data_IF_372866138832
#
_entry.id   IF_372866138832
#
_cell.length_a   1.000
_cell.length_b   1.000
_cell.length_c   1.000
_cell.angle_alpha   90.00
_cell.angle_beta   90.00
_cell.angle_gamma   90.00
#
_symmetry.space_group_name_H-M   'P 1'
#
loop_
_entity.id
_entity.type
_entity.pdbx_description
1 polymer ?
#
# COMPACT_ATOMS: atom_id res chain seq x y z
N UNK A 1 18.52 1.26 50.25
CA UNK A 1 19.24 0.95 49.12
C UNK A 1 19.24 1.38 47.93
N UNK A 2 20.33 1.48 47.02
CA UNK A 2 19.96 2.85 45.69
C UNK A 2 19.09 2.04 44.87
N UNK A 3 18.49 2.32 43.75
CA UNK A 3 17.81 1.38 43.01
C UNK A 3 18.32 1.22 42.04
N UNK A 4 18.36 -0.67 41.86
CA UNK A 4 18.55 -1.08 40.72
C UNK A 4 19.08 -0.74 39.54
N UNK A 5 20.31 -0.13 39.76
CA UNK A 5 20.64 -0.05 37.87
C UNK A 5 21.07 -1.26 37.10
N UNK A 6 20.54 -0.38 35.77
CA UNK A 6 20.83 -1.57 34.76
C UNK A 6 22.32 -1.41 34.43
N UNK A 7 23.06 -2.80 33.78
CA UNK A 7 24.36 -2.62 33.77
C UNK A 7 24.41 -2.07 32.34
N UNK A 8 25.71 -1.44 32.01
CA UNK A 8 25.36 -1.49 30.54
C UNK A 8 25.02 -2.26 28.97
N UNK A 9 24.24 -2.00 28.86
CA UNK A 9 23.34 -2.82 27.84
C UNK A 9 23.94 -2.53 26.21
N UNK A 10 24.18 -3.86 25.63
CA UNK A 10 24.74 -3.78 24.00
C UNK A 10 23.55 -2.80 23.12
N UNK A 11 24.00 -1.87 22.41
CA UNK A 11 23.07 -1.47 21.11
C UNK A 11 21.84 -2.75 20.68
N UNK A 12 20.53 -2.53 20.51
CA UNK A 12 20.01 -3.22 19.92
C UNK A 12 18.74 -3.95 20.87
N UNK A 13 18.31 -4.79 20.43
CA UNK A 13 17.19 -6.03 21.07
C UNK A 13 17.78 -6.48 22.17
N UNK A 14 17.26 -7.01 23.52
CA UNK A 14 17.49 -7.64 24.04
C UNK A 14 16.50 -9.33 24.45
N UNK A 15 17.20 -10.20 23.82
CA UNK A 15 16.59 -11.04 24.37
C UNK A 15 16.54 -12.07 26.23
N UNK A 16 15.72 -12.65 26.38
CA UNK A 16 15.16 -12.84 27.72
C UNK A 16 16.76 -13.92 27.85
N UNK A 17 16.91 -14.66 26.87
CA UNK A 17 18.18 -15.42 27.10
C UNK A 17 19.83 -14.62 26.81
N UNK A 18 19.75 -13.27 25.88
CA UNK A 18 21.02 -12.63 26.20
C UNK A 18 20.77 -11.91 27.30
N UNK A 19 19.95 -11.68 28.08
CA UNK A 19 19.54 -11.04 29.10
C UNK A 19 20.42 -12.04 30.53
N UNK A 20 20.43 -13.12 30.38
CA UNK A 20 20.39 -13.66 31.66
C UNK A 20 21.94 -14.12 31.13
N UNK A 21 22.64 -14.21 29.95
CA UNK A 21 24.22 -14.49 29.64
C UNK A 21 24.87 -13.40 30.04
N UNK A 22 24.01 -12.02 30.10
CA UNK A 22 24.71 -10.60 30.56
C UNK A 22 24.37 -10.94 32.09
N UNK A 23 24.20 -11.80 32.70
CA UNK A 23 23.51 -11.83 34.27
C UNK A 23 22.71 -10.86 34.61
N UNK A 24 21.94 -10.17 34.04
CA UNK A 24 20.59 -10.04 34.48
C UNK A 24 19.70 -10.26 35.00
N UNK A 25 19.29 -10.18 36.87
CA UNK A 25 18.36 -10.17 37.47
C UNK A 25 16.68 -10.55 36.67
N UNK A 26 15.83 -11.27 37.08
CA UNK A 26 14.37 -10.91 36.50
C UNK A 26 13.76 -9.59 36.97
N UNK A 27 14.36 -9.19 38.08
CA UNK A 27 13.92 -7.73 38.46
C UNK A 27 14.27 -6.76 37.73
N UNK A 28 15.80 -6.76 37.27
CA UNK A 28 16.32 -5.69 36.60
C UNK A 28 15.50 -5.82 34.57
N UNK A 29 15.49 -7.37 34.57
CA UNK A 29 14.70 -7.28 33.06
C UNK A 29 13.32 -6.54 32.98
N UNK A 30 12.77 -6.70 34.02
CA UNK A 30 11.25 -6.16 34.63
C UNK A 30 11.41 -4.71 34.60
N UNK A 31 12.80 -3.63 35.02
CA UNK A 31 12.84 -2.29 35.18
C UNK A 31 12.06 -1.84 34.02
N UNK A 32 11.23 -0.59 34.12
CA UNK A 32 11.09 0.49 33.27
C UNK A 32 12.04 1.14 32.43
N UNK A 33 13.29 0.85 32.34
CA UNK A 33 14.41 1.25 31.62
C UNK A 33 14.12 0.34 30.34
N UNK A 34 13.75 -0.58 30.12
CA UNK A 34 13.58 -1.92 29.06
C UNK A 34 11.98 -1.71 28.67
N UNK A 35 12.05 -1.10 27.65
CA UNK A 35 10.19 -1.82 26.86
C UNK A 35 10.01 -2.83 26.70
N UNK A 36 9.08 -3.27 26.73
CA UNK A 36 8.67 -4.73 26.68
C UNK A 36 8.02 -4.77 25.00
N UNK A 37 8.59 -5.39 24.12
CA UNK A 37 8.04 -5.57 22.42
C UNK A 37 7.76 -6.96 22.66
N UNK A 38 7.46 -7.96 23.17
CA UNK A 38 7.07 -9.20 23.30
C UNK A 38 7.27 -9.83 24.55
N UNK A 39 6.97 -10.95 25.38
CA UNK A 39 7.39 -11.69 26.54
C UNK A 39 8.53 -11.97 26.44
N UNK A 40 9.83 -11.71 25.75
CA UNK A 40 10.55 -12.54 25.87
C UNK A 40 12.08 -11.67 24.71
N UNK A 41 11.55 -10.76 24.58
CA UNK A 41 12.12 -9.49 23.89
C UNK A 41 11.88 -7.95 24.52
N UNK A 42 13.00 -7.20 24.73
CA UNK A 42 12.99 -5.96 25.25
C UNK A 42 13.64 -5.19 24.09
N UNK A 43 13.39 -3.50 24.45
CA UNK A 43 14.57 -2.84 23.94
C UNK A 43 14.33 -1.46 24.71
N UNK A 44 15.53 -0.40 24.35
CA UNK A 44 15.59 0.46 25.38
C UNK A 44 14.74 1.60 24.49
N UNK A 45 14.76 1.59 23.27
CA UNK A 45 13.61 2.79 22.32
C UNK A 45 12.66 1.86 22.03
N UNK A 46 11.44 2.59 21.68
CA UNK A 46 10.16 1.99 20.92
C UNK A 46 10.88 2.02 19.55
N UNK A 47 10.05 0.80 18.76
CA UNK A 47 10.61 0.86 17.22
C UNK A 47 9.80 2.11 16.27
N UNK A 48 10.68 2.28 15.81
CA UNK A 48 10.05 3.75 14.62
C UNK A 48 9.33 3.25 13.08
N UNK A 49 9.85 2.16 12.79
CA UNK A 49 8.89 1.42 11.42
C UNK A 49 8.64 -0.03 11.89
N UNK A 50 7.94 -0.27 10.99
CA UNK A 50 7.09 -1.77 10.80
C UNK A 50 7.85 -2.28 10.76
N UNK A 51 9.33 -2.45 10.01
CA UNK A 51 9.95 -3.36 9.78
C UNK A 51 11.24 -3.63 11.17
N UNK A 52 11.27 -2.47 11.73
CA UNK A 52 11.89 -3.08 13.26
C UNK A 52 11.27 -3.50 13.90
N UNK A 53 9.63 -3.11 14.26
CA UNK A 53 8.72 -3.83 14.91
C UNK A 53 8.66 -5.48 14.48
N UNK A 54 8.67 -5.54 13.40
CA UNK A 54 8.37 -7.24 13.00
C UNK A 54 10.07 -7.73 13.37
N UNK A 55 11.22 -7.30 12.90
CA UNK A 55 12.68 -7.63 13.49
C UNK A 55 12.38 -8.23 14.78
N UNK A 56 11.87 -7.60 15.77
CA UNK A 56 11.86 -7.46 17.21
C UNK A 56 11.08 -9.09 17.82
N UNK A 57 9.95 -8.93 16.79
CA UNK A 57 8.82 -10.34 17.07
C UNK A 57 9.59 -11.47 16.37
N UNK A 58 10.31 -10.96 15.24
CA UNK A 58 11.04 -12.37 15.08
C UNK A 58 11.66 -13.18 15.35
N UNK A 59 12.54 -12.60 16.25
CA UNK A 59 13.59 -13.34 17.60
C UNK A 59 12.60 -13.74 18.51
N UNK A 60 11.43 -14.06 18.62
CA UNK A 60 10.47 -14.34 19.50
C UNK A 60 9.11 -15.37 18.71
N UNK A 61 9.66 -15.42 17.83
CA UNK A 61 8.44 -16.03 16.36
C UNK A 61 9.37 -17.57 15.93
N UNK A 62 8.85 -18.86 16.02
CA UNK A 62 9.16 -20.14 15.31
C UNK A 62 9.72 -19.75 14.35
N UNK A 63 10.89 -20.59 13.96
CA UNK A 63 11.69 -19.87 12.29
C UNK A 63 10.89 -20.43 11.31
N UNK A 64 10.03 -21.59 11.06
CA UNK A 64 8.98 -21.78 10.36
C UNK A 64 7.75 -20.41 9.87
N UNK A 65 7.57 -19.50 10.88
CA UNK A 65 6.83 -18.26 10.92
C UNK A 65 7.42 -17.67 9.49
N UNK A 66 6.33 -16.88 8.97
CA UNK A 66 6.69 -15.64 8.36
C UNK A 66 5.91 -14.69 8.54
N UNK A 67 5.87 -13.14 8.19
CA UNK A 67 4.47 -12.25 8.00
C UNK A 67 4.10 -12.26 7.02
N UNK A 68 2.66 -11.96 6.89
CA UNK A 68 1.42 -12.11 6.15
C UNK A 68 0.80 -10.81 5.69
N UNK A 69 -0.47 -11.00 5.18
CA UNK A 69 -1.24 -9.98 5.44
C UNK A 69 -1.09 -8.83 5.32
N UNK A 70 -2.03 -7.53 6.46
CA UNK A 70 -1.30 -6.33 6.37
C UNK A 70 -0.10 -6.18 6.59
N UNK A 71 0.77 -6.92 7.74
CA UNK A 71 2.20 -6.88 8.11
C UNK A 71 2.88 -7.17 6.56
N UNK A 72 3.04 -8.70 6.03
CA UNK A 72 4.00 -8.47 4.59
C UNK A 72 3.08 -7.11 3.51
N UNK A 73 2.09 -6.69 4.02
CA UNK A 73 1.66 -5.56 3.02
C UNK A 73 2.70 -4.33 3.42
N UNK A 74 2.57 -4.13 4.57
CA UNK A 74 3.35 -2.93 4.90
C UNK A 74 4.72 -2.95 4.85
N UNK A 75 5.53 -4.13 5.14
CA UNK A 75 6.82 -4.22 5.12
C UNK A 75 7.37 -4.65 3.66
N UNK A 76 6.18 -5.02 2.82
CA UNK A 76 6.50 -4.88 0.73
C UNK A 76 6.34 -3.31 0.75
N UNK A 77 5.72 -2.17 1.69
CA UNK A 77 5.65 -1.00 1.35
C UNK A 77 4.51 -0.90 0.22
N UNK A 78 3.70 -1.63 0.31
CA UNK A 78 2.37 -1.46 -0.51
C UNK A 78 1.52 0.21 0.24
N UNK A 79 0.77 0.60 -0.14
CA UNK A 79 -0.41 1.46 0.04
C UNK A 79 -1.33 0.93 0.87
N UNK A 80 -1.66 1.32 2.34
CA UNK A 80 -2.33 0.77 2.88
C UNK A 80 -3.87 2.11 3.45
N UNK A 81 -4.61 1.59 3.80
CA UNK A 81 -5.25 2.59 4.70
C UNK A 81 -5.09 3.16 5.95
N UNK A 82 -5.17 4.39 6.07
CA UNK A 82 -4.85 4.98 7.59
C UNK A 82 -4.86 3.95 8.85
N UNK A 83 -6.12 3.22 8.53
CA UNK A 83 -6.55 2.87 9.81
C UNK A 83 -5.88 1.12 10.09
N UNK A 84 -5.26 0.59 8.94
CA UNK A 84 -4.54 -0.10 8.94
C UNK A 84 -2.65 0.25 9.60
N UNK A 85 -2.69 0.95 8.60
CA UNK A 85 -1.12 1.26 9.29
C UNK A 85 -0.91 1.70 10.80
N UNK A 86 -1.67 1.93 11.57
CA UNK A 86 -1.37 1.76 13.19
C UNK A 86 -1.61 0.34 13.81
N UNK A 87 -2.06 -0.35 13.09
CA UNK A 87 -2.70 -1.82 13.24
C UNK A 87 -1.61 -2.16 14.80
N UNK A 88 -2.18 -2.48 16.20
CA UNK A 88 -1.21 -3.50 17.46
C UNK A 88 -0.34 -4.72 16.75
N UNK A 89 -1.52 -5.92 16.09
CA UNK A 89 -0.95 -7.00 16.23
C UNK A 89 -0.23 -7.07 14.61
N UNK A 90 0.46 -7.72 14.87
CA UNK A 90 1.44 -8.25 13.54
C UNK A 90 0.71 -9.82 13.15
N UNK A 91 0.62 -9.64 11.67
CA UNK A 91 0.34 -11.08 10.82
C UNK A 91 1.30 -12.22 10.95
N UNK A 92 1.14 -12.90 10.84
CA UNK A 92 2.15 -13.96 11.05
C UNK A 92 1.39 -15.34 10.47
N UNK A 93 2.06 -15.92 9.90
CA UNK A 93 1.44 -17.35 8.94
C UNK A 93 2.61 -18.80 9.35
N UNK A 94 1.79 -19.93 9.59
CA UNK A 94 2.60 -20.93 9.85
C UNK A 94 1.48 -21.86 8.77
N UNK A 95 2.68 -23.29 8.64
CA UNK A 95 1.80 -24.06 7.64
C UNK A 95 0.64 -24.79 8.77
N UNK A 96 0.03 -25.31 7.73
CA UNK A 96 -1.37 -25.98 8.18
C UNK A 96 -0.98 -27.46 8.71
N UNK A 97 -1.50 -27.71 9.96
CA UNK A 97 -0.66 -28.73 10.64
C UNK A 97 0.26 -28.36 12.08
N UNK A 98 0.66 -27.40 11.88
CA UNK A 98 1.54 -26.01 13.18
C UNK A 98 0.62 -25.84 13.89
N UNK A 99 1.48 -26.15 15.68
CA UNK A 99 0.42 -25.42 16.51
C UNK A 99 0.07 -23.85 16.32
N UNK A 100 -0.89 -23.48 16.95
CA UNK A 100 -1.51 -22.14 16.59
C UNK A 100 -0.33 -20.89 17.36
N UNK A 101 0.20 -20.04 16.55
CA UNK A 101 1.23 -19.08 17.44
C UNK A 101 -0.38 -17.93 18.36
N UNK A 102 0.17 -18.66 19.63
CA UNK A 102 -0.38 -17.76 20.87
C UNK A 102 0.38 -16.83 21.57
N UNK A 103 0.70 -15.50 21.03
CA UNK A 103 1.49 -14.86 20.86
C UNK A 103 0.87 -13.65 21.37
N UNK A 104 1.34 -12.62 22.60
CA UNK A 104 0.35 -11.26 22.28
C UNK A 104 0.81 -10.40 21.18
N UNK A 105 0.11 -9.76 20.60
CA UNK A 105 0.71 -9.08 19.64
C UNK A 105 0.63 -9.39 18.23
N UNK A 106 0.70 -10.85 17.92
CA UNK A 106 0.34 -11.69 16.89
C UNK A 106 -0.77 -11.58 16.91
N UNK A 107 -1.38 -11.95 15.10
CA UNK A 107 -2.65 -12.06 14.64
C UNK A 107 -2.35 -13.04 13.93
N UNK A 108 -2.16 -14.84 14.38
CA UNK A 108 -2.07 -15.88 13.84
C UNK A 108 -2.90 -16.46 12.36
N UNK A 109 -2.27 -16.76 11.54
CA UNK A 109 -2.74 -17.37 10.00
C UNK A 109 -1.98 -18.88 9.90
N UNK A 110 -2.67 -19.48 9.00
CA UNK A 110 -1.97 -20.82 8.77
C UNK A 110 -2.19 -20.87 7.26
N UNK A 111 -1.65 -21.70 6.76
CA UNK A 111 -1.37 -22.12 5.11
C UNK A 111 0.35 -21.47 4.53
N UNK A 112 1.04 -21.56 5.70
CA UNK A 112 2.00 -21.12 4.80
C UNK A 112 2.65 -21.62 3.29
N UNK A 113 2.27 -22.87 3.68
CA UNK A 113 2.59 -24.08 2.42
C UNK A 113 2.08 -23.49 1.24
N UNK A 114 0.84 -22.92 0.95
CA UNK A 114 0.13 -22.30 -0.21
C UNK A 114 0.48 -21.27 -0.49
N UNK A 115 1.89 -20.60 0.33
CA UNK A 115 1.91 -19.80 -0.24
C UNK A 115 3.77 -19.34 -0.93
N UNK A 116 4.24 -18.38 -1.81
CA UNK A 116 5.34 -18.32 -1.79
C UNK A 116 5.94 -17.50 -0.85
N UNK A 117 7.22 -17.85 -0.02
CA UNK A 117 7.49 -16.91 1.09
C UNK A 117 8.88 -16.33 0.35
N UNK A 118 9.53 -15.17 0.58
CA UNK A 118 10.45 -14.38 0.51
C UNK A 118 11.24 -13.56 1.46
N UNK A 119 12.00 -13.48 1.47
CA UNK A 119 13.15 -13.07 2.61
C UNK A 119 13.15 -11.24 1.84
N UNK A 120 12.84 -10.40 2.80
CA UNK A 120 13.05 -8.96 2.91
C UNK A 120 13.53 -8.17 4.12
N UNK A 121 14.52 -7.72 3.84
CA UNK A 121 15.77 -6.99 4.88
C UNK A 121 15.46 -8.21 6.24
N UNK A 122 16.14 -9.61 5.62
CA UNK A 122 16.01 -10.45 6.98
C UNK A 122 14.98 -11.48 7.45
N UNK A 123 13.96 -10.95 6.87
CA UNK A 123 12.51 -10.85 7.30
C UNK A 123 11.77 -12.46 6.58
N UNK A 124 11.34 -12.95 7.06
CA UNK A 124 10.75 -13.86 6.16
C UNK A 124 8.95 -13.38 5.73
N UNK A 125 8.60 -13.26 4.82
CA UNK A 125 7.19 -12.61 4.18
C UNK A 125 6.84 -13.69 3.10
N UNK A 126 5.22 -13.38 3.06
CA UNK A 126 4.25 -13.70 2.12
C UNK A 126 5.03 -13.54 0.94
N UNK A 127 5.03 -14.16 -0.16
CA UNK A 127 5.60 -13.24 -1.44
C UNK A 127 4.72 -11.27 -1.81
N UNK A 128 4.94 -10.88 -2.66
CA UNK A 128 4.34 -9.87 -3.09
C UNK A 128 3.15 -10.04 -3.53
N UNK A 129 2.91 -10.93 -4.58
CA UNK A 129 2.07 -11.58 -5.07
C UNK A 129 0.11 -12.03 -4.01
N UNK A 130 1.07 -12.99 -3.67
CA UNK A 130 0.12 -13.53 -2.72
C UNK A 130 -0.25 -12.66 -1.20
N UNK A 131 0.61 -11.92 -0.86
CA UNK A 131 0.27 -10.54 0.02
C UNK A 131 -0.65 -9.78 -0.44
N UNK A 132 -0.81 -9.52 -2.11
CA UNK A 132 -2.05 -9.04 -2.38
C UNK A 132 -3.24 -9.96 -2.20
N UNK A 133 -3.16 -10.96 -2.49
CA UNK A 133 -4.32 -11.66 -2.19
C UNK A 133 -4.79 -12.02 -0.60
N UNK A 134 -3.76 -12.21 0.09
CA UNK A 134 -3.66 -12.09 1.59
C UNK A 134 -4.33 -11.02 1.59
N UNK A 135 -4.36 -9.59 1.74
CA UNK A 135 -5.42 -8.91 1.84
C UNK A 135 -6.93 -8.96 1.64
N UNK A 136 -6.87 -9.36 0.44
CA UNK A 136 -8.64 -9.76 0.25
C UNK A 136 -9.07 -10.95 1.20
N UNK A 137 -8.36 -11.63 1.98
CA UNK A 137 -8.74 -11.91 3.33
C UNK A 137 -9.11 -11.48 4.49
N UNK A 138 -8.74 -10.20 4.78
CA UNK A 138 -8.94 -9.17 5.73
C UNK A 138 -9.71 -8.00 5.58
N UNK A 139 -10.44 -7.98 3.91
CA UNK A 139 -11.13 -6.52 4.05
C UNK A 139 -12.19 -6.40 5.30
N UNK A 140 -12.63 -7.06 5.99
CA UNK A 140 -13.47 -6.63 6.97
C UNK A 140 -12.45 -5.86 7.74
N UNK A 141 -11.21 -5.46 8.36
CA UNK A 141 -10.50 -4.97 8.60
C UNK A 141 -10.43 -3.52 8.03
N UNK A 142 -11.41 -2.93 7.52
CA UNK A 142 -11.15 -1.79 6.66
C UNK A 142 -10.69 -1.25 5.19
N UNK A 143 -10.68 -2.47 4.59
CA UNK A 143 -10.28 -2.41 3.06
C UNK A 143 -11.38 -2.44 2.26
N UNK A 144 -11.41 -1.76 1.28
CA UNK A 144 -12.40 -1.96 -0.09
C UNK A 144 -11.73 -2.35 -1.23
N UNK A 145 -12.56 -2.73 -2.30
CA UNK A 145 -12.33 -3.13 -3.95
C UNK A 145 -11.30 -2.04 -4.46
N UNK A 146 -11.75 -0.75 -3.80
CA UNK A 146 -10.62 0.41 -4.35
C UNK A 146 -9.01 0.36 -3.88
N UNK A 147 -9.10 -0.21 -2.61
CA UNK A 147 -7.97 -0.14 -1.73
C UNK A 147 -6.93 -1.85 -2.06
N UNK A 148 -7.70 -2.82 -2.77
CA UNK A 148 -7.34 -3.77 -3.26
C UNK A 148 -6.27 -3.72 -4.64
N UNK A 149 -7.66 -2.62 -5.35
CA UNK A 149 -6.76 -1.96 -6.80
C UNK A 149 -5.38 -0.71 -6.24
N UNK A 150 -5.51 -0.25 -5.36
CA UNK A 150 -4.40 0.81 -5.27
C UNK A 150 -3.23 0.14 -4.68
N UNK A 151 -3.64 -1.11 -4.04
CA UNK A 151 -2.18 -2.18 -3.84
C UNK A 151 -1.78 -2.98 -4.53
N UNK A 152 -2.87 -2.91 -5.79
CA UNK A 152 -2.42 -4.07 -6.83
C UNK A 152 -1.94 -3.41 -7.82
N UNK A 153 -2.21 -2.24 -8.00
CA UNK A 153 -1.04 -1.37 -9.31
C UNK A 153 0.22 -1.09 -8.10
N UNK A 154 0.23 -1.02 -7.84
CA UNK A 154 1.90 -1.29 -6.93
C UNK A 154 2.25 -2.20 -7.02
N UNK A 155 1.71 -3.52 -6.79
CA UNK A 155 2.38 -4.64 -7.12
C UNK A 155 2.27 -4.68 -9.03
N UNK A 156 1.73 -4.13 -10.10
CA UNK A 156 1.90 -4.46 -10.91
C UNK A 156 2.98 -3.27 -11.29
N UNK A 157 3.52 -2.69 -10.81
CA UNK A 157 4.89 -1.80 -11.22
C UNK A 157 5.96 -2.29 -10.75
N UNK A 158 5.88 -3.67 -9.94
CA UNK A 158 7.29 -4.19 -9.83
C UNK A 158 6.98 -5.69 -10.34
N UNK A 159 6.16 -6.20 -10.56
CA UNK A 159 5.42 -7.87 -10.95
C UNK A 159 4.41 -7.47 -12.30
N UNK A 160 4.31 -8.44 -13.35
CA UNK A 160 3.12 -8.68 -14.02
C UNK A 160 2.10 -8.68 -13.17
N UNK A 161 1.09 -8.07 -13.65
CA UNK A 161 -0.33 -8.11 -13.28
C UNK A 161 -0.68 -9.98 -13.63
N UNK A 162 -0.20 -10.25 -14.24
CA UNK A 162 -0.80 -12.19 -14.47
C UNK A 162 0.17 -13.05 -13.66
N UNK A 163 1.01 -12.52 -12.67
CA UNK A 163 1.43 -12.88 -11.78
C UNK A 163 0.52 -12.98 -10.00
N UNK A 164 -0.49 -11.85 -10.31
CA UNK A 164 -1.85 -11.43 -9.28
C UNK A 164 -2.85 -12.82 -9.87
N UNK A 165 -2.85 -12.94 -11.11
CA UNK A 165 -3.94 -13.55 -11.44
C UNK A 165 -3.61 -15.22 -11.27
N UNK A 166 -2.55 -15.63 -11.25
CA UNK A 166 -2.23 -17.07 -11.10
C UNK A 166 -2.07 -17.30 -9.61
N UNK A 167 -1.62 -16.05 -8.46
CA UNK A 167 -1.52 -16.60 -7.58
C UNK A 167 -3.00 -16.74 -6.98
N UNK A 168 -4.30 -16.14 -7.49
CA UNK A 168 -5.36 -16.07 -7.02
C UNK A 168 -6.53 -17.61 -7.26
N UNK A 169 -5.93 -17.69 -8.83
CA UNK A 169 -6.26 -19.26 -9.66
C UNK A 169 -5.74 -20.47 -8.67
N UNK A 170 -4.46 -20.21 -7.92
CA UNK A 170 -4.35 -21.72 -7.21
C UNK A 170 -4.88 -21.29 -5.77
N UNK A 171 -5.51 -20.05 -5.49
CA UNK A 171 -5.72 -20.30 -4.05
C UNK A 171 -7.24 -21.07 -4.32
N UNK A 172 -7.14 -22.12 -2.91
CA UNK A 172 -8.51 -22.40 -2.62
C UNK A 172 -9.55 -21.66 -1.50
N UNK A 173 -10.45 -21.37 -2.37
CA UNK A 173 -11.58 -20.66 -2.09
C UNK A 173 -11.28 -19.11 -1.18
N UNK A 174 -10.46 -18.16 -1.81
CA UNK A 174 -9.83 -17.02 -1.05
C UNK A 174 -11.71 -16.39 -0.33
N UNK A 175 -11.35 -15.96 0.80
CA UNK A 175 -12.53 -14.95 1.42
C UNK A 175 -12.49 -13.81 0.28
N UNK A 176 -13.69 -13.31 0.39
CA UNK A 176 -13.98 -12.23 -0.74
C UNK A 176 -13.11 -12.13 -2.35
N UNK A 177 -13.27 -13.51 -3.10
CA UNK A 177 -12.84 -13.96 -4.00
C UNK A 177 -13.23 -12.92 -5.17
N UNK A 178 -14.76 -12.65 -4.95
CA UNK A 178 -15.19 -11.74 -5.77
C UNK A 178 -14.71 -10.15 -6.40
N UNK A 179 -14.21 -9.86 -5.12
CA UNK A 179 -13.62 -8.29 -5.13
C UNK A 179 -12.18 -8.51 -5.42
N UNK A 180 -11.33 -9.44 -4.86
CA UNK A 180 -10.46 -9.84 -5.46
C UNK A 180 -10.61 -9.68 -7.39
N UNK A 181 -11.30 -10.36 -7.51
CA UNK A 181 -11.61 -10.63 -8.83
C UNK A 181 -12.06 -9.60 -9.65
N UNK A 182 -12.75 -8.68 -9.43
CA UNK A 182 -13.26 -7.03 -9.48
C UNK A 182 -11.77 -6.52 -9.71
N UNK A 183 -11.41 -6.24 -8.18
CA UNK A 183 -9.97 -5.38 -8.61
C UNK A 183 -8.80 -5.96 -9.50
N UNK A 184 -8.45 -6.97 -9.19
CA UNK A 184 -7.58 -7.71 -10.80
C UNK A 184 -7.95 -7.09 -11.84
N UNK A 185 -9.64 -6.74 -12.64
CA UNK A 185 -9.69 -6.81 -14.13
C UNK A 185 -9.43 -4.71 -13.73
N UNK A 186 -9.53 -4.46 -12.72
CA UNK A 186 -8.97 -3.10 -12.44
C UNK A 186 -7.76 -2.56 -12.55
N UNK A 187 -6.77 -3.41 -12.54
CA UNK A 187 -5.35 -3.36 -11.69
C UNK A 187 -4.20 -2.84 -13.17
N UNK A 188 -3.69 -1.90 -13.00
CA UNK A 188 -2.88 -1.19 -13.92
C UNK A 188 -1.24 -1.25 -13.59
N UNK A 189 -0.41 -1.32 -14.35
CA UNK A 189 0.68 -0.92 -14.35
C UNK A 189 1.16 0.36 -14.93
N UNK A 190 1.87 1.21 -14.01
CA UNK A 190 2.98 2.88 -14.45
C UNK A 190 1.61 3.47 -13.37
N UNK A 191 1.10 3.19 -12.73
CA UNK A 191 0.17 4.10 -11.95
C UNK A 191 1.78 4.80 -10.82
N UNK A 192 1.32 5.60 -10.42
CA UNK A 192 3.07 6.07 -9.42
C UNK A 192 2.19 6.62 -8.21
N UNK A 193 0.87 6.60 -7.98
CA UNK A 193 0.68 7.19 -6.42
C UNK A 193 -1.15 6.52 -6.32
N UNK A 194 -1.45 6.39 -5.17
CA UNK A 194 -2.73 5.85 -4.63
C UNK A 194 -3.92 6.51 -5.19
N UNK A 195 -3.62 8.15 -5.22
CA UNK A 195 -4.59 9.06 -5.28
C UNK A 195 -4.96 9.11 -7.45
N UNK A 196 -3.97 8.69 -7.69
CA UNK A 196 -4.24 8.35 -9.57
C UNK A 196 -4.97 7.01 -10.02
N UNK A 197 -4.85 6.26 -8.68
CA UNK A 197 -5.49 4.85 -8.83
C UNK A 197 -6.61 5.23 -8.63
N UNK A 198 -7.16 6.15 -7.10
CA UNK A 198 -8.68 6.49 -7.35
C UNK A 198 -9.18 7.35 -7.56
N UNK A 199 -8.74 8.33 -8.47
CA UNK A 199 -9.00 9.02 -9.59
C UNK A 199 -9.47 8.43 -10.68
N UNK A 200 -8.63 7.44 -11.39
CA UNK A 200 -9.00 6.64 -12.38
C UNK A 200 -10.47 5.53 -12.07
N UNK A 201 -10.93 5.45 -10.68
CA UNK A 201 -11.23 4.63 -10.40
C UNK A 201 -12.55 5.31 -9.98
N UNK A 202 -12.67 7.00 -10.10
CA UNK A 202 -13.86 7.52 -10.13
C UNK A 202 -14.02 7.49 -11.21
N UNK A 203 -13.55 8.18 -12.56
CA UNK A 203 -14.05 7.76 -13.60
C UNK A 203 -14.68 6.81 -14.01
N UNK A 204 -13.81 5.20 -14.13
CA UNK A 204 -14.46 4.13 -14.49
C UNK A 204 -15.80 3.91 -13.47
N UNK A 205 -15.85 3.85 -12.79
CA UNK A 205 -17.36 3.76 -12.15
C UNK A 205 -18.30 4.80 -12.69
N UNK A 206 -17.90 6.32 -12.82
CA UNK A 206 -19.25 6.74 -13.80
C UNK A 206 -19.39 6.70 -15.06
N UNK A 207 -18.54 5.28 -16.00
CA UNK A 207 -18.94 5.22 -16.98
C UNK A 207 -17.44 5.54 -17.91
N UNK A 208 -17.30 6.25 -17.74
CA UNK A 208 -15.65 7.22 -18.90
C UNK A 208 -15.60 6.36 -19.82
N UNK A 209 -14.65 6.63 -20.57
CA UNK A 209 -13.64 5.73 -21.29
C UNK A 209 -12.19 5.36 -20.68
N UNK A 210 -11.62 4.43 -20.81
CA UNK A 210 -10.71 4.21 -19.70
C UNK A 210 -9.30 5.55 -20.39
N UNK A 211 -8.36 6.26 -19.57
CA UNK A 211 -7.37 6.89 -19.65
C UNK A 211 -6.34 5.93 -19.88
N UNK A 212 -5.13 5.96 -20.63
CA UNK A 212 -3.65 6.03 -20.71
C UNK A 212 -3.36 6.70 -19.21
N UNK A 213 -2.56 5.72 -18.52
CA UNK A 213 -2.01 6.55 -17.01
C UNK A 213 -0.37 6.49 -17.50
N UNK A 214 -0.24 8.04 -16.46
CA UNK A 214 1.27 8.44 -16.59
C UNK A 214 1.80 8.63 -18.04
N UNK A 215 0.92 8.65 -19.10
CA UNK A 215 1.15 8.43 -20.43
C UNK A 215 1.75 9.86 -21.54
N UNK A 216 3.41 9.55 -21.80
CA UNK A 216 4.20 10.93 -22.70
C UNK A 216 3.21 11.13 -23.99
N UNK A 217 3.15 12.40 -23.90
CA UNK A 217 2.26 13.18 -25.21
C UNK A 217 3.28 14.12 -25.66
N UNK A 218 2.72 13.81 -27.05
CA UNK A 218 3.80 13.92 -27.87
C UNK A 218 3.16 15.28 -29.01
N UNK A 219 4.04 16.32 -29.68
CA UNK A 219 3.41 17.46 -30.57
C UNK A 219 3.05 16.33 -31.94
N UNK A 220 2.58 17.13 -32.66
CA UNK A 220 2.21 16.88 -34.15
C UNK A 220 3.73 16.78 -34.83
N UNK A 221 4.42 16.78 -34.81
CA UNK A 221 5.93 16.89 -35.42
C UNK A 221 6.35 15.71 -34.59
N UNK A 222 5.89 15.15 -33.66
CA UNK A 222 6.90 13.74 -32.57
C UNK A 222 7.49 14.37 -31.56
N UNK A 223 8.02 15.36 -31.47
CA UNK A 223 8.39 16.43 -29.84
C UNK A 223 7.81 15.74 -28.94
N UNK A 224 8.54 15.61 -27.79
CA UNK A 224 8.30 14.91 -26.31
C UNK A 224 7.38 16.58 -25.89
N UNK A 225 6.10 16.88 -25.06
CA UNK A 225 5.65 17.62 -24.49
C UNK A 225 5.39 17.67 -23.11
N UNK A 226 5.32 16.59 -22.69
CA UNK A 226 4.82 16.20 -21.06
C UNK A 226 4.78 14.82 -21.26
N UNK A 227 4.45 14.26 -19.71
CA UNK A 227 3.96 13.27 -19.32
C UNK A 227 2.37 13.73 -18.52
N UNK A 228 1.89 13.10 -18.59
CA UNK A 228 -0.13 13.18 -17.41
C UNK A 228 -0.31 12.12 -17.32
N UNK A 229 -0.97 12.20 -16.01
CA UNK A 229 -1.55 11.31 -14.96
C UNK A 229 -2.52 10.67 -15.52
N UNK A 230 -3.79 11.48 -15.83
CA UNK A 230 -4.63 10.62 -16.41
C UNK A 230 -4.86 10.93 -18.35
N UNK A 231 -4.77 10.23 -19.01
CA UNK A 231 -4.50 11.17 -20.89
C UNK A 231 -5.69 10.38 -21.81
N UNK A 232 -6.48 11.06 -22.15
CA UNK A 232 -7.32 10.72 -23.21
C UNK A 232 -7.07 11.14 -24.37
N UNK A 233 -6.27 10.31 -24.69
CA UNK A 233 -5.22 10.93 -26.13
C UNK A 233 -6.50 11.16 -27.17
N UNK A 234 -7.50 10.79 -27.64
CA UNK A 234 -8.42 10.81 -28.52
C UNK A 234 -9.04 12.23 -28.70
N UNK A 235 -9.04 12.73 -27.59
CA UNK A 235 -10.10 13.89 -26.92
C UNK A 235 -9.21 14.85 -26.80
N UNK A 236 -7.75 14.61 -26.55
CA UNK A 236 -6.62 15.56 -25.83
C UNK A 236 -7.03 16.32 -24.60
N UNK A 237 -6.93 15.65 -23.80
CA UNK A 237 -7.75 16.24 -22.83
C UNK A 237 -6.44 14.94 -21.79
N UNK A 238 -6.25 15.97 -20.29
CA UNK A 238 -5.16 15.19 -19.46
C UNK A 238 -6.03 15.90 -18.26
N UNK A 239 -6.10 14.82 -17.30
CA UNK A 239 -6.30 15.03 -15.93
C UNK A 239 -5.30 15.15 -14.88
N UNK A 240 -4.76 15.90 -14.23
CA UNK A 240 -3.63 16.44 -13.72
C UNK A 240 -3.58 15.57 -12.21
N UNK A 241 -3.77 15.03 -11.47
CA UNK A 241 -3.79 14.87 -9.94
C UNK A 241 -2.75 15.94 -9.09
N UNK A 242 -3.80 16.59 -8.20
CA UNK A 242 -3.00 17.51 -7.42
C UNK A 242 -3.33 17.32 -6.08
N UNK A 243 -2.12 16.42 -5.82
CA UNK A 243 -1.51 16.16 -3.81
C UNK A 243 -1.56 17.52 -3.42
N UNK A 244 -1.56 17.47 -1.50
CA UNK A 244 -1.41 18.60 -0.72
C UNK A 244 -0.04 18.72 -0.67
N UNK A 245 0.79 19.06 -2.01
CA UNK A 245 2.35 19.56 -2.34
C UNK A 245 2.30 20.95 -1.96
N UNK A 246 3.39 21.36 -0.97
CA UNK A 246 4.82 22.31 -1.33
C UNK A 246 4.76 22.63 -2.43
N UNK A 247 4.41 23.29 -3.23
CA UNK A 247 4.43 24.16 -4.27
C UNK A 247 5.58 25.53 -4.18
N UNK A 248 6.89 24.92 -4.55
CA UNK A 248 8.06 26.11 -4.51
C UNK A 248 8.12 26.72 -5.85
N UNK A 249 8.30 28.09 -5.78
CA UNK A 249 8.26 29.17 -6.84
C UNK A 249 8.49 28.40 -7.95
N UNK A 250 9.46 27.52 -8.22
CA UNK A 250 10.41 27.29 -9.59
C UNK A 250 9.36 26.06 -9.72
N UNK A 251 8.41 25.18 -9.08
CA UNK A 251 7.36 24.37 -9.64
C UNK A 251 6.29 24.80 -10.24
N UNK A 252 5.89 26.10 -10.11
CA UNK A 252 5.11 26.58 -10.75
C UNK A 252 5.23 27.02 -12.32
N UNK A 253 6.70 27.72 -12.26
CA UNK A 253 6.61 28.32 -13.60
C UNK A 253 7.07 27.32 -14.78
N UNK A 254 7.62 26.21 -14.27
CA UNK A 254 7.69 24.78 -15.02
C UNK A 254 6.25 23.96 -15.21
N UNK A 255 5.37 24.03 -14.37
CA UNK A 255 4.06 23.38 -15.00
C UNK A 255 2.75 24.33 -15.79
N UNK A 256 3.49 25.98 -15.88
CA UNK A 256 2.78 27.14 -16.60
C UNK A 256 3.45 26.54 -18.20
N UNK A 257 4.50 26.66 -18.49
CA UNK A 257 5.14 26.70 -19.54
C UNK A 257 4.84 25.60 -20.10
N UNK A 258 4.86 23.92 -19.36
CA UNK A 258 4.17 22.61 -20.04
C UNK A 258 2.87 22.93 -20.35
N UNK A 259 1.79 23.66 -19.66
CA UNK A 259 0.47 23.78 -19.78
C UNK A 259 0.47 24.58 -20.97
N UNK A 260 1.00 25.44 -20.92
CA UNK A 260 1.15 26.26 -22.56
C UNK A 260 1.67 26.13 -23.47
N UNK A 261 2.69 24.93 -23.86
CA UNK A 261 2.87 23.72 -24.88
C UNK A 261 1.74 22.88 -24.96
N UNK A 262 0.80 22.20 -23.77
CA UNK A 262 -0.15 21.68 -24.40
C UNK A 262 -0.76 22.24 -24.76
N UNK A 263 -1.73 23.55 -24.70
CA UNK A 263 -2.94 23.99 -25.10
C UNK A 263 -2.31 24.22 -26.49
N UNK A 264 -1.03 24.99 -26.68
CA UNK A 264 -0.39 25.48 -27.93
C UNK A 264 -1.40 23.91 -29.11
N UNK A 265 -0.84 22.85 -29.08
CA UNK A 265 -1.03 21.77 -29.15
C UNK A 265 -2.72 21.38 -29.21
N UNK A 266 -3.50 22.11 -28.99
CA UNK A 266 -5.05 21.85 -28.56
C UNK A 266 -5.46 20.72 -27.10
N UNK A 267 -4.39 20.50 -26.34
CA UNK A 267 -5.09 19.56 -25.07
C UNK A 267 -5.45 20.70 -23.93
N UNK A 268 -6.33 19.79 -23.30
CA UNK A 268 -6.88 20.46 -22.24
C UNK A 268 -6.63 19.59 -20.89
N UNK A 269 -5.96 20.80 -20.26
CA UNK A 269 -5.36 20.04 -18.89
C UNK A 269 -6.33 20.38 -17.71
N UNK A 270 -6.73 19.39 -16.71
CA UNK A 270 -7.73 19.33 -16.09
C UNK A 270 -7.11 18.91 -14.57
N UNK A 271 -7.43 19.89 -13.90
CA UNK A 271 -6.75 19.57 -12.54
C UNK A 271 -7.90 18.51 -11.73
N UNK A 272 -7.56 17.40 -10.79
CA UNK A 272 -7.80 16.23 -10.08
C UNK A 272 -7.32 16.54 -8.50
N UNK A 273 -8.60 17.09 -7.59
CA UNK A 273 -8.03 17.24 -6.47
C UNK A 273 -8.67 16.07 -5.41
N UNK A 274 -7.87 16.15 -4.05
CA UNK A 274 -8.67 14.67 -3.07
C UNK A 274 -10.19 14.75 -2.98
N UNK A 275 -10.35 16.05 -2.83
CA UNK A 275 -11.99 16.41 -2.50
C UNK A 275 -12.88 15.83 -3.70
N UNK A 276 -12.24 16.34 -4.72
CA UNK A 276 -13.16 15.36 -5.99
C UNK A 276 -13.45 14.04 -6.05
N UNK A 277 -12.52 13.46 -5.45
CA UNK A 277 -12.70 11.89 -4.88
C UNK A 277 -13.32 11.64 -4.19
N UNK A 278 -13.42 12.13 -3.31
CA UNK A 278 -14.05 11.63 -1.92
C UNK A 278 -15.37 12.36 -1.46
N UNK A 279 -15.38 13.42 -1.81
CA UNK A 279 -16.78 14.47 -1.55
C UNK A 279 -17.56 14.07 -3.10
N UNK A 280 -18.99 13.84 -2.50
CA UNK A 280 -19.73 13.68 -3.36
C UNK A 280 -20.20 15.10 -4.58
N UNK A 281 -20.84 16.26 -3.81
CA UNK A 281 -20.91 17.23 -4.21
C UNK A 281 -19.52 17.66 -5.26
N UNK A 282 -18.93 17.44 -5.13
CA UNK A 282 -17.37 18.00 -5.65
C UNK A 282 -16.83 17.17 -6.59
N UNK A 283 -16.70 15.39 -6.50
CA UNK A 283 -17.43 14.42 -7.74
C UNK A 283 -18.00 14.75 -8.43
N UNK A 284 -19.38 15.43 -8.76
CA UNK A 284 -20.37 15.29 -9.42
C UNK A 284 -19.58 16.41 -10.39
N UNK A 285 -19.13 17.63 -9.63
CA UNK A 285 -18.87 18.87 -10.68
C UNK A 285 -17.65 18.50 -11.34
N UNK A 286 -16.74 17.97 -10.68
CA UNK A 286 -15.85 17.05 -11.95
C UNK A 286 -15.73 16.07 -12.55
N UNK A 287 -16.67 15.33 -12.60
CA UNK A 287 -17.11 14.58 -13.72
C UNK A 287 -17.59 15.29 -14.46
N UNK A 288 -18.82 16.20 -13.97
CA UNK A 288 -19.61 17.06 -15.11
C UNK A 288 -18.34 17.69 -16.24
N UNK A 289 -17.59 18.45 -15.76
CA UNK A 289 -16.47 19.19 -16.34
C UNK A 289 -15.67 18.17 -16.87
N UNK A 290 -15.41 17.20 -16.63
CA UNK A 290 -14.48 16.14 -17.51
C UNK A 290 -15.36 15.66 -18.99
N UNK A 291 -17.09 15.21 -18.54
CA UNK A 291 -17.64 14.94 -19.47
C UNK A 291 -17.69 15.76 -21.07
N UNK A 292 -17.57 17.24 -20.34
CA UNK A 292 -17.69 18.22 -21.46
C UNK A 292 -16.31 18.36 -21.60
N UNK A 293 -15.30 18.34 -20.97
CA UNK A 293 -14.54 18.50 -22.19
C UNK A 293 -13.77 16.99 -22.63
N UNK A 294 -14.06 15.76 -22.70
CA UNK A 294 -14.92 14.55 -23.27
C UNK A 294 -15.67 14.30 -24.46
N UNK A 295 -16.64 15.61 -24.51
CA UNK A 295 -17.46 15.74 -25.42
C UNK A 295 -18.39 14.14 -25.22
N UNK A 296 -18.59 13.62 -23.99
CA UNK A 296 -19.25 13.04 -23.54
C UNK A 296 -20.37 13.21 -23.39
N UNK A 297 -21.90 12.40 -23.36
CA UNK A 297 -23.19 12.16 -23.09
C UNK A 297 -23.33 11.77 -22.12
N UNK A 298 -23.48 13.05 -20.72
CA UNK A 298 -24.04 12.98 -19.16
C UNK A 298 -25.19 11.73 -19.22
N UNK A 299 -26.08 11.78 -19.94
CA UNK A 299 -26.94 10.52 -19.93
C UNK A 299 -26.85 8.95 -19.56
N UNK A 300 -25.31 9.09 -20.24
CA UNK A 300 -25.33 7.51 -20.07
C UNK A 300 -23.90 7.21 -18.87
N UNK A 301 -23.57 8.86 -18.59
CA UNK A 301 -22.95 8.59 -17.41
C UNK A 301 -23.48 8.15 -16.30
N UNK A 302 -23.19 7.63 -14.83
CA UNK A 302 -23.20 7.72 -13.84
C UNK A 302 -22.48 8.51 -12.85
N UNK A 303 -23.21 9.70 -12.99
CA UNK A 303 -22.53 10.94 -12.67
C UNK A 303 -23.32 11.31 -10.74
N UNK A 304 -24.19 10.61 -10.19
CA UNK A 304 -25.23 10.09 -8.87
C UNK A 304 -24.09 10.42 -7.85
#
# INVERSE_FOLDING_TARGET
MPPPQLPTLPPGPLTLAAARQLGLSDHQWRLKGLRRQTQTVRTLTEPESAHERAALFALALPADCAFSHVTAAQLWGLPLPSALKGQEGLDVIRATGRGRIERHGCIPHHGAERRELDMLGGLRVTGLADTWVDLGEVMARGLDTADLVVAGDEVANRRPVASLAAVLARRVRPRNSTALSEALTLIRAGVRSPMETRARLMFHRAGFPEPEVNAAIYSNDGGWLAEGDLVWRRQKVVGEYQGAVHCGIRSRSRDANRNGLLTDEGWRVLEIFSQDVFDAPRRVQTLTRFAGALVLDLTTLRIA
#
